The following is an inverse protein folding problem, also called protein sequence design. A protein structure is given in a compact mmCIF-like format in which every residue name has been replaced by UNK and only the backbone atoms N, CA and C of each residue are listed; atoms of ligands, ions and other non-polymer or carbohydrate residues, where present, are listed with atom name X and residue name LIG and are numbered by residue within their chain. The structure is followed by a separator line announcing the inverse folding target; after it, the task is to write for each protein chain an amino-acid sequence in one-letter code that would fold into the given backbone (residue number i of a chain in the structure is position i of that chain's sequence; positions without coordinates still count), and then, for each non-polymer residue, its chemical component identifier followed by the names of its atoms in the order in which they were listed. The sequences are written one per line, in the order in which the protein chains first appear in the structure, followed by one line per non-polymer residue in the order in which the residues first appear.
data_IF_406113092908
#
_entry.id   IF_406113092908
#
_cell.length_a   1.000
_cell.length_b   1.000
_cell.length_c   1.000
_cell.angle_alpha   90.00
_cell.angle_beta   90.00
_cell.angle_gamma   90.00
#
_symmetry.space_group_name_H-M   'P 1'
#
loop_
_entity.id
_entity.type
_entity.pdbx_description
1 polymer ?
#
# COMPACT_ATOMS: atom_id res chain seq x y z
N UNK A 1 12.63 -2.79 1.25
CA UNK A 1 13.24 -2.35 2.50
C UNK A 1 12.70 -2.95 4.00
N UNK A 2 13.62 -3.54 5.00
CA UNK A 2 13.48 -4.26 5.82
C UNK A 2 14.15 -4.32 7.15
N UNK A 3 14.38 -3.13 8.13
CA UNK A 3 14.46 -2.89 9.62
C UNK A 3 15.44 -4.01 9.69
N UNK A 4 16.58 -4.00 10.46
CA UNK A 4 17.05 -5.30 10.96
C UNK A 4 17.66 -4.11 12.50
N UNK A 5 17.87 -5.35 12.93
CA UNK A 5 18.30 -4.94 14.91
C UNK A 5 19.87 -4.08 14.85
N UNK A 6 19.91 -3.42 15.25
CA UNK A 6 21.69 -2.94 15.61
C UNK A 6 21.63 -1.54 14.32
N UNK A 7 20.59 -0.42 14.41
CA UNK A 7 20.74 0.27 13.42
C UNK A 7 21.02 0.18 11.78
N UNK A 8 20.52 -1.12 11.41
CA UNK A 8 20.77 -1.34 10.02
C UNK A 8 19.11 -1.75 9.08
N UNK A 9 19.27 -1.13 7.88
CA UNK A 9 18.48 -1.32 6.99
C UNK A 9 18.99 -2.25 5.09
N UNK A 10 18.06 -3.44 5.99
CA UNK A 10 18.15 -4.38 4.26
C UNK A 10 17.09 -3.61 3.24
N UNK A 11 18.07 -3.52 1.94
CA UNK A 11 17.21 -3.41 0.85
C UNK A 11 17.52 -4.42 0.09
N UNK A 12 16.59 -5.00 -0.55
CA UNK A 12 16.40 -6.64 -1.21
C UNK A 12 15.58 -5.48 -2.97
N UNK A 13 15.68 -5.61 -3.92
CA UNK A 13 15.46 -5.57 -5.42
C UNK A 13 15.06 -6.49 -6.43
N UNK A 14 14.07 -6.89 -6.13
CA UNK A 14 13.73 -8.36 -7.63
C UNK A 14 13.37 -7.31 -8.49
N UNK A 15 13.83 -7.87 -9.93
CA UNK A 15 13.29 -7.90 -11.35
C UNK A 15 12.59 -8.62 -12.01
N UNK A 16 11.91 -8.24 -12.68
CA UNK A 16 11.04 -9.23 -13.97
C UNK A 16 11.97 -9.16 -15.44
N UNK A 17 12.76 -7.71 -15.58
CA UNK A 17 13.58 -7.84 -16.53
C UNK A 17 15.36 -7.73 -16.32
N UNK A 18 15.91 -7.85 -17.52
CA UNK A 18 17.99 -7.37 -17.40
C UNK A 18 17.74 -6.35 -17.20
N UNK A 19 18.48 -5.47 -16.55
CA UNK A 19 19.04 -4.59 -16.49
C UNK A 19 20.66 -4.26 -16.12
N UNK A 20 21.27 -3.91 -17.35
CA UNK A 20 22.42 -3.87 -17.42
C UNK A 20 23.46 -2.93 -16.12
N UNK A 21 22.63 -1.74 -15.80
CA UNK A 21 23.30 -0.83 -14.96
C UNK A 21 21.64 -0.32 -14.17
N UNK A 22 21.46 -0.11 -12.46
CA UNK A 22 20.74 0.36 -12.13
C UNK A 22 20.96 1.19 -11.20
N UNK A 23 20.97 2.12 -10.68
CA UNK A 23 21.46 2.67 -9.51
C UNK A 23 20.02 2.76 -8.30
N UNK A 24 20.17 2.54 -7.38
CA UNK A 24 19.77 2.14 -6.26
C UNK A 24 20.35 2.97 -4.98
N UNK A 25 19.21 4.06 -4.87
CA UNK A 25 19.58 5.07 -3.73
C UNK A 25 18.52 4.85 -2.00
N UNK A 26 18.92 5.10 -1.33
CA UNK A 26 17.98 5.20 0.09
C UNK A 26 18.54 6.48 0.99
N UNK A 27 17.48 7.42 0.57
CA UNK A 27 17.75 8.82 1.50
C UNK A 27 17.01 8.83 2.35
N UNK A 28 17.16 9.70 3.47
CA UNK A 28 16.41 10.23 4.13
C UNK A 28 15.66 11.70 3.43
N UNK A 29 14.07 11.72 3.64
CA UNK A 29 13.35 12.87 2.57
C UNK A 29 13.67 13.93 4.08
N UNK A 30 13.90 13.63 5.11
CA UNK A 30 13.65 15.30 5.92
C UNK A 30 14.88 15.91 6.28
N UNK A 31 16.03 15.04 6.15
CA UNK A 31 17.18 15.95 6.45
C UNK A 31 18.52 15.52 5.15
N UNK A 32 17.70 14.83 4.02
CA UNK A 32 18.07 14.28 2.55
C UNK A 32 20.00 13.51 2.93
N UNK A 33 20.28 12.65 3.98
CA UNK A 33 20.77 11.92 4.25
C UNK A 33 21.18 10.47 3.27
N UNK A 34 21.85 10.31 2.49
CA UNK A 34 21.66 9.02 1.58
C UNK A 34 22.75 7.96 2.65
N UNK A 35 22.33 7.19 2.93
CA UNK A 35 22.44 5.62 3.03
C UNK A 35 23.02 4.64 2.49
N UNK A 36 22.65 4.22 1.22
CA UNK A 36 23.35 3.69 0.08
C UNK A 36 23.14 4.68 -1.20
N UNK A 37 23.77 4.45 -2.27
CA UNK A 37 24.30 4.79 -3.76
C UNK A 37 24.98 3.89 -4.11
N UNK A 38 24.21 3.25 -5.15
CA UNK A 38 24.95 2.04 -5.34
C UNK A 38 24.48 2.02 -7.10
N UNK A 39 25.71 1.79 -7.59
CA UNK A 39 25.21 0.84 -9.09
C UNK A 39 25.38 -0.24 -9.29
N UNK A 40 24.74 -1.07 -10.18
CA UNK A 40 24.86 -2.68 -10.05
C UNK A 40 23.90 -3.11 -11.61
N UNK A 41 24.26 -4.43 -11.94
CA UNK A 41 23.20 -5.28 -12.58
C UNK A 41 22.61 -5.92 -11.78
N UNK A 42 21.14 -6.43 -12.45
CA UNK A 42 20.01 -6.28 -11.73
C UNK A 42 18.90 -7.67 -12.71
N UNK A 43 19.01 -8.95 -12.51
CA UNK A 43 18.31 -9.64 -13.41
C UNK A 43 17.41 -10.23 -12.82
N UNK A 44 16.16 -11.15 -13.29
CA UNK A 44 15.40 -11.88 -12.56
C UNK A 44 16.35 -13.48 -11.51
N UNK A 45 17.40 -14.00 -12.45
CA UNK A 45 18.20 -14.56 -11.55
C UNK A 45 19.39 -13.80 -11.08
N UNK A 46 19.54 -12.75 -11.05
CA UNK A 46 20.87 -11.74 -9.94
C UNK A 46 19.57 -10.91 -9.67
N UNK A 47 19.21 -10.82 -7.75
CA UNK A 47 18.40 -9.92 -7.28
C UNK A 47 19.55 -9.10 -6.55
N UNK A 48 19.32 -7.97 -6.35
CA UNK A 48 20.08 -7.24 -5.64
C UNK A 48 19.93 -7.11 -3.81
N UNK A 49 20.85 -7.82 -2.72
CA UNK A 49 20.77 -7.79 -1.91
C UNK A 49 21.59 -7.39 -0.73
N UNK A 50 20.97 -6.04 -0.16
CA UNK A 50 22.56 -5.24 0.67
C UNK A 50 22.20 -4.82 2.20
N UNK A 51 22.64 -4.52 3.14
CA UNK A 51 22.20 -4.27 4.41
C UNK A 51 23.46 -3.08 4.64
N UNK A 52 22.87 -1.79 4.94
CA UNK A 52 23.46 -0.58 5.14
C UNK A 52 22.95 -0.26 6.85
N UNK A 53 24.07 0.30 7.37
CA UNK A 53 23.84 1.41 8.64
C UNK A 53 22.70 2.16 7.88
N UNK A 54 21.72 2.76 8.44
CA UNK A 54 20.80 3.70 9.55
C UNK A 54 20.13 3.70 10.19
N UNK A 55 20.26 5.01 10.88
CA UNK A 55 20.65 6.00 11.77
C UNK A 55 18.82 6.02 12.26
N UNK A 56 18.08 5.94 11.06
CA UNK A 56 16.81 5.76 11.58
C UNK A 56 16.04 4.64 11.53
N UNK A 57 15.12 4.56 12.39
CA UNK A 57 14.21 3.16 11.64
C UNK A 57 12.41 3.57 11.17
N UNK A 58 12.24 4.63 11.08
CA UNK A 58 11.10 5.42 10.64
C UNK A 58 11.37 5.20 9.18
N UNK A 59 10.72 4.43 8.51
CA UNK A 59 9.93 3.66 7.13
C UNK A 59 9.56 4.74 6.62
N UNK A 60 8.54 6.09 7.02
CA UNK A 60 7.97 6.93 6.73
C UNK A 60 9.11 7.97 6.09
N UNK A 61 10.77 7.92 7.13
CA UNK A 61 11.39 9.15 6.46
C UNK A 61 12.02 8.38 5.26
N UNK A 62 12.21 8.04 5.07
CA UNK A 62 13.02 6.71 4.25
C UNK A 62 12.36 6.39 2.86
N UNK A 63 13.32 6.72 1.42
CA UNK A 63 12.69 6.71 0.06
C UNK A 63 14.16 5.95 -0.54
N UNK A 64 13.18 4.91 -1.04
CA UNK A 64 14.38 4.02 -1.63
C UNK A 64 13.58 4.58 -3.05
N UNK A 65 14.98 4.91 -4.28
CA UNK A 65 14.94 4.93 -5.51
C UNK A 65 15.44 3.99 -6.47
N UNK A 66 14.85 3.63 -7.36
CA UNK A 66 15.71 2.54 -8.19
C UNK A 66 15.78 3.27 -10.09
N UNK A 67 17.19 3.74 -10.21
CA UNK A 67 16.71 4.22 -11.65
C UNK A 67 17.36 3.81 -12.78
N UNK A 68 17.11 3.48 -14.08
CA UNK A 68 17.83 3.15 -15.05
C UNK A 68 19.36 3.77 -15.44
N UNK A 69 20.20 3.31 -16.44
CA UNK A 69 20.88 4.24 -16.75
C UNK A 69 20.89 5.34 -17.60
N UNK A 70 19.95 5.84 -17.84
CA UNK A 70 19.33 7.10 -18.38
C UNK A 70 18.92 7.88 -17.61
N UNK A 71 18.76 7.42 -15.99
CA UNK A 71 18.59 8.23 -15.32
C UNK A 71 16.53 8.09 -14.76
N UNK A 72 15.93 7.14 -15.78
CA UNK A 72 14.38 7.37 -14.99
C UNK A 72 14.16 6.38 -13.99
N UNK A 73 13.09 6.64 -13.22
CA UNK A 73 12.82 6.04 -12.08
C UNK A 73 11.97 5.12 -12.95
N UNK A 74 12.43 3.67 -12.39
CA UNK A 74 12.03 2.70 -12.48
C UNK A 74 11.39 2.12 -11.34
N UNK A 75 11.22 2.41 -10.24
CA UNK A 75 10.89 1.91 -8.82
C UNK A 75 10.88 3.07 -7.60
N UNK A 76 9.91 3.82 -6.75
CA UNK A 76 10.54 4.16 -6.10
C UNK A 76 9.62 4.57 -4.57
N UNK A 77 9.96 3.99 -3.45
CA UNK A 77 9.13 3.42 -2.52
C UNK A 77 9.01 4.10 -1.22
N UNK A 78 8.70 4.59 -0.59
CA UNK A 78 8.61 5.28 0.73
C UNK A 78 7.24 4.55 1.35
N UNK A 79 7.49 4.50 2.86
CA UNK A 79 6.62 4.22 3.61
C UNK A 79 5.22 5.25 3.45
N UNK A 80 4.14 5.39 3.65
CA UNK A 80 3.11 6.28 4.19
C UNK A 80 3.14 6.75 5.55
N UNK A 81 3.46 7.93 6.06
CA UNK A 81 2.81 8.18 7.55
C UNK A 81 1.66 7.97 8.17
N UNK A 82 2.35 7.08 9.45
CA UNK A 82 0.76 6.79 9.93
C UNK A 82 -0.22 8.15 10.46
N UNK A 83 -1.35 7.83 9.90
CA UNK A 83 -2.35 8.61 9.93
C UNK A 83 -3.11 8.24 10.93
N UNK A 84 -2.93 8.82 12.14
CA UNK A 84 -3.83 8.55 13.00
C UNK A 84 -5.49 9.25 12.85
N UNK A 85 -6.49 8.17 11.85
CA UNK A 85 -7.33 8.45 11.74
C UNK A 85 -8.73 8.01 13.08
N UNK A 86 -9.63 8.30 13.55
CA UNK A 86 -10.50 8.34 14.46
C UNK A 86 -11.16 6.64 13.81
N UNK A 87 -10.93 5.83 14.43
CA UNK A 87 -11.93 4.49 14.28
C UNK A 87 -13.25 4.55 13.67
N UNK A 88 -13.69 4.57 12.49
CA UNK A 88 -14.76 4.57 12.14
C UNK A 88 -15.65 3.87 13.20
N UNK A 89 -17.14 4.71 13.22
CA UNK A 89 -18.22 3.89 13.86
C UNK A 89 -18.07 2.60 12.95
N UNK A 90 -18.84 1.77 14.15
CA UNK A 90 -18.99 0.38 13.79
C UNK A 90 -20.22 0.68 12.35
N UNK A 91 -20.43 -0.56 11.51
CA UNK A 91 -21.52 -0.57 10.45
C UNK A 91 -22.64 -1.04 11.32
N UNK A 92 -23.85 -0.18 10.99
CA UNK A 92 -25.42 -0.09 11.69
C UNK A 92 -25.79 -1.14 10.75
N UNK A 93 -26.44 -2.31 11.60
CA UNK A 93 -27.24 -3.20 10.18
C UNK A 93 -28.48 -2.46 9.33
N UNK A 94 -28.73 -3.25 8.89
CA UNK A 94 -29.93 -2.24 7.41
C UNK A 94 -30.54 -2.12 8.26
N UNK A 95 -31.44 -0.94 7.97
CA UNK A 95 -33.10 -0.72 9.00
C UNK A 95 -34.01 -1.42 8.02
N UNK A 96 -34.93 -1.69 9.04
CA UNK A 96 -36.78 -2.56 8.19
C UNK A 96 -36.71 -2.00 6.80
N UNK A 97 -37.11 -2.57 5.79
CA UNK A 97 -37.75 -1.89 4.35
C UNK A 97 -38.66 -1.13 4.61
N UNK A 98 -39.57 -0.84 5.23
CA UNK A 98 -40.57 -0.37 5.59
C UNK A 98 -40.59 1.13 6.68
N UNK A 99 -39.30 1.34 7.11
CA UNK A 99 -38.62 2.18 7.51
C UNK A 99 -37.64 3.15 6.86
N UNK A 100 -37.38 2.68 5.62
CA UNK A 100 -37.09 3.27 4.28
C UNK A 100 -37.74 4.50 3.50
N UNK A 101 -37.85 5.76 3.43
CA UNK A 101 -38.00 6.58 2.79
C UNK A 101 -38.10 6.79 1.74
N UNK A 102 -36.65 6.55 0.89
CA UNK A 102 -36.33 6.86 -0.30
C UNK A 102 -36.15 5.37 -1.34
N UNK A 103 -36.71 5.24 -2.24
CA UNK A 103 -37.10 4.34 -3.47
C UNK A 103 -35.25 3.74 -3.28
N UNK A 104 -34.73 4.89 -3.93
CA UNK A 104 -33.39 4.50 -4.12
C UNK A 104 -32.15 4.12 -2.78
N UNK A 105 -32.46 4.76 -1.98
CA UNK A 105 -32.21 3.89 -0.50
C UNK A 105 -32.40 2.56 -0.33
N UNK A 106 -33.63 2.29 -0.72
CA UNK A 106 -34.35 0.92 -0.51
C UNK A 106 -33.44 0.35 -1.68
N UNK A 107 -33.19 0.70 -3.09
CA UNK A 107 -32.64 -0.19 -4.04
C UNK A 107 -30.82 -0.43 -3.89
N UNK A 108 -30.53 0.95 -2.87
CA UNK A 108 -28.87 -0.11 -3.15
C UNK A 108 -28.66 -0.78 -1.82
N UNK A 109 -29.75 -0.65 -1.05
CA UNK A 109 -29.64 -1.84 0.09
C UNK A 109 -29.95 -2.94 -0.20
N UNK A 110 -31.01 -3.29 -1.11
CA UNK A 110 -30.68 -4.68 -1.73
C UNK A 110 -30.03 -5.16 -2.04
N UNK A 111 -29.70 -4.14 -3.34
CA UNK A 111 -28.25 -4.05 -3.93
C UNK A 111 -27.17 -4.61 -3.12
N UNK A 112 -26.82 -3.61 -2.18
CA UNK A 112 -25.55 -4.61 -1.53
C UNK A 112 -25.76 -5.62 -0.59
N UNK A 113 -26.66 -5.71 0.05
CA UNK A 113 -27.37 -7.15 0.44
C UNK A 113 -27.37 -8.38 -0.67
N UNK A 114 -27.82 -8.36 -1.69
CA UNK A 114 -27.81 -9.03 -3.00
C UNK A 114 -26.05 -9.60 -3.34
N UNK A 115 -25.15 -8.62 -3.16
CA UNK A 115 -23.30 -8.35 -4.11
C UNK A 115 -22.59 -9.17 -2.39
N UNK A 116 -23.05 -8.77 -1.35
CA UNK A 116 -22.66 -9.53 0.24
C UNK A 116 -23.07 -10.66 0.19
N UNK A 117 -24.23 -10.95 -0.35
CA UNK A 117 -25.04 -12.54 0.12
C UNK A 117 -24.78 -12.37 1.95
N UNK A 118 -26.07 -11.32 1.99
CA UNK A 118 -26.19 -11.58 3.29
C UNK A 118 -26.85 -12.28 4.11
N UNK A 119 -26.97 -13.06 4.71
CA UNK A 119 -27.13 -14.16 5.79
C UNK A 119 -28.87 -14.10 6.21
N UNK A 120 -28.71 -12.68 7.10
CA UNK A 120 -30.20 -12.66 7.91
C UNK A 120 -30.87 -11.07 7.08
N UNK A 121 -30.65 -10.64 6.52
CA UNK A 121 -31.32 -9.88 5.60
C UNK A 121 -31.37 -10.09 3.92
N UNK A 122 -32.63 -10.23 3.36
CA UNK A 122 -33.00 -10.83 2.08
C UNK A 122 -33.05 -9.87 1.21
N UNK A 123 -32.65 -9.49 -0.05
CA UNK A 123 -32.30 -8.06 -0.63
C UNK A 123 -33.64 -8.07 -1.36
N UNK A 124 -34.34 -9.13 -1.52
CA UNK A 124 -36.16 -9.07 -1.91
C UNK A 124 -36.81 -7.96 -1.25
N UNK A 125 -37.29 -8.55 -0.34
CA UNK A 125 -37.40 -7.46 1.27
C UNK A 125 -37.65 -6.10 0.46
N UNK A 126 -36.39 -5.79 0.05
CA UNK A 126 -36.07 -4.30 0.13
C UNK A 126 -36.47 -3.92 -1.45
N UNK A 127 -36.59 -4.75 -2.56
CA UNK A 127 -36.92 -4.49 -4.01
C UNK A 127 -38.57 -4.76 -3.65
N UNK A 128 -39.23 -5.27 -3.04
CA UNK A 128 -40.49 -5.25 -2.79
C UNK A 128 -40.90 -4.22 -1.94
N UNK A 129 -40.22 -3.74 -1.73
CA UNK A 129 -41.02 -2.61 -0.87
C UNK A 129 -40.63 -1.28 -1.75
N UNK A 130 -40.07 -1.32 -2.97
CA UNK A 130 -39.66 -0.46 -3.86
C UNK A 130 -41.10 0.01 -4.23
#
# INVERSE_FOLDING_TARGET
MIPEKGGKMKVILYTTAAHKEVRIMLTNTENGKIYLDALTAVAPDNSYINTVDCDTQKMEELKLTVLDEKGKVLVSYQAAKTRNQPIPEPAKAALDPKKIASMEQLFLTGHHLEQYRHATYLPMDYYMEL
#
